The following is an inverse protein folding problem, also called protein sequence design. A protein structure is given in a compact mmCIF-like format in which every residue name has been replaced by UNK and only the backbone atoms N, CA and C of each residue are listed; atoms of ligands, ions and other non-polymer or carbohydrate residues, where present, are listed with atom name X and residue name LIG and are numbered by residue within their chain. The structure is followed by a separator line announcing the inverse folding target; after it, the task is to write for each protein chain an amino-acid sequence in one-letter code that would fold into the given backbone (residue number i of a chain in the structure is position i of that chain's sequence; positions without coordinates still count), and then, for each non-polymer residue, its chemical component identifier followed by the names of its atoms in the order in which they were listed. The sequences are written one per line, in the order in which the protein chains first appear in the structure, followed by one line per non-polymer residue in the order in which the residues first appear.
data_IF_829416899660
#
_entry.id   IF_829416899660
#
_cell.length_a   1.000
_cell.length_b   1.000
_cell.length_c   1.000
_cell.angle_alpha   90.00
_cell.angle_beta   90.00
_cell.angle_gamma   90.00
#
_symmetry.space_group_name_H-M   'P 1'
#
loop_
_entity.id
_entity.type
_entity.pdbx_description
1 polymer ?
#
# COMPACT_ATOMS: atom_id res chain seq x y z
N UNK A 1 14.63 27.42 -0.06
CA UNK A 1 14.24 26.80 -0.92
C UNK A 1 14.66 28.06 -2.09
N UNK A 2 15.34 27.48 -3.25
CA UNK A 2 15.90 28.06 -4.24
C UNK A 2 15.19 27.52 -5.68
N UNK A 3 14.87 28.04 -6.77
CA UNK A 3 14.31 28.67 -8.08
C UNK A 3 15.33 28.65 -8.84
N UNK A 4 15.48 27.78 -10.22
CA UNK A 4 16.30 28.25 -11.37
C UNK A 4 15.42 28.06 -12.67
N UNK A 5 14.74 29.16 -13.37
CA UNK A 5 14.32 28.37 -14.51
C UNK A 5 14.66 29.40 -15.14
N UNK A 6 14.48 28.56 -16.86
CA UNK A 6 14.32 29.78 -18.38
C UNK A 6 13.56 28.87 -19.51
N UNK A 7 12.95 29.61 -20.24
CA UNK A 7 11.88 29.21 -21.51
C UNK A 7 12.78 28.02 -22.29
N UNK A 8 12.57 27.11 -22.49
CA UNK A 8 13.10 25.74 -23.36
C UNK A 8 14.32 25.41 -22.25
N UNK A 9 14.67 25.31 -21.52
CA UNK A 9 15.88 24.97 -20.56
C UNK A 9 14.61 23.76 -19.16
N UNK A 10 13.87 24.36 -19.07
CA UNK A 10 13.24 23.22 -18.07
C UNK A 10 13.42 24.42 -16.12
N UNK A 11 13.38 23.84 -15.03
CA UNK A 11 13.11 24.45 -13.56
C UNK A 11 13.73 23.11 -12.86
N UNK A 12 14.16 24.27 -11.58
CA UNK A 12 15.38 23.39 -11.22
C UNK A 12 15.17 23.77 -9.97
N UNK A 13 14.05 22.78 -8.67
CA UNK A 13 13.79 23.61 -7.38
C UNK A 13 15.30 22.95 -6.47
N UNK A 14 15.84 23.65 -5.69
CA UNK A 14 16.56 23.08 -4.24
C UNK A 14 15.45 23.70 -2.72
N UNK A 15 15.54 22.44 -2.26
CA UNK A 15 14.91 22.45 -1.22
C UNK A 15 15.99 21.92 -0.38
N UNK A 16 16.34 23.49 1.01
CA UNK A 16 17.62 23.08 1.64
C UNK A 16 16.38 22.89 3.37
N UNK A 17 16.18 21.34 3.79
CA UNK A 17 15.69 20.78 5.20
C UNK A 17 16.86 21.49 6.57
N UNK A 18 16.37 21.79 7.27
CA UNK A 18 17.24 21.99 8.36
C UNK A 18 17.67 20.56 9.02
N UNK A 19 18.97 19.95 8.51
CA UNK A 19 20.16 18.98 9.00
C UNK A 19 19.53 18.61 10.47
N UNK A 20 19.14 17.59 11.22
CA UNK A 20 19.73 17.64 12.35
C UNK A 20 20.75 16.86 12.39
N UNK A 21 22.05 17.22 13.42
CA UNK A 21 23.14 16.49 13.15
C UNK A 21 22.63 15.17 14.78
N UNK A 22 22.00 14.68 13.51
CA UNK A 22 21.76 13.25 14.59
C UNK A 22 22.63 11.98 13.81
N UNK A 23 24.21 11.59 14.17
CA UNK A 23 24.84 10.36 13.59
C UNK A 23 23.68 9.08 13.71
N UNK A 24 24.20 8.93 12.31
CA UNK A 24 23.43 7.34 11.44
C UNK A 24 21.88 7.45 11.81
N UNK A 25 20.79 7.29 10.21
CA UNK A 25 19.95 6.54 10.44
C UNK A 25 20.20 5.22 11.30
N UNK A 26 19.06 5.21 12.46
CA UNK A 26 18.89 4.08 13.14
C UNK A 26 19.00 2.84 11.84
N UNK A 27 20.13 2.30 11.67
CA UNK A 27 19.85 1.33 11.40
C UNK A 27 19.26 -0.08 12.62
N UNK A 28 18.26 0.86 12.58
CA UNK A 28 17.16 -0.69 13.64
C UNK A 28 16.93 -1.08 11.91
N UNK A 29 17.95 -2.56 12.34
CA UNK A 29 17.82 -3.90 12.34
C UNK A 29 16.95 -4.24 14.05
N UNK A 30 15.77 -3.67 13.37
CA UNK A 30 14.90 -4.42 14.44
C UNK A 30 15.36 -6.25 14.69
N UNK A 31 16.22 -6.50 15.16
CA UNK A 31 16.81 -7.60 15.88
C UNK A 31 15.81 -7.91 17.13
N UNK A 32 14.63 -8.58 16.09
CA UNK A 32 13.57 -9.12 16.73
C UNK A 32 14.11 -9.96 17.97
N UNK A 33 13.90 -10.10 18.90
CA UNK A 33 14.27 -10.91 20.53
C UNK A 33 14.69 -11.85 19.49
N UNK A 34 16.33 -12.50 19.95
CA UNK A 34 15.97 -14.29 19.24
C UNK A 34 15.01 -14.94 19.76
N UNK A 35 14.07 -15.16 19.15
CA UNK A 35 13.38 -16.12 18.90
C UNK A 35 11.56 -15.60 18.83
N UNK A 36 11.61 -14.22 18.26
CA UNK A 36 10.51 -13.74 17.18
C UNK A 36 10.34 -14.44 16.24
N UNK A 37 9.80 -15.56 15.81
CA UNK A 37 9.24 -15.64 14.17
C UNK A 37 8.99 -14.77 13.40
N UNK A 38 9.63 -14.57 11.89
CA UNK A 38 9.46 -12.86 11.65
C UNK A 38 8.09 -13.08 11.28
N UNK A 39 7.29 -12.00 11.81
CA UNK A 39 5.94 -11.32 11.56
C UNK A 39 5.44 -12.20 10.45
N UNK A 40 4.12 -12.77 10.58
CA UNK A 40 3.70 -13.71 9.25
C UNK A 40 3.32 -12.99 8.16
N UNK A 41 3.95 -13.16 7.10
CA UNK A 41 3.74 -13.02 5.84
C UNK A 41 2.08 -13.13 5.20
N UNK A 42 1.22 -12.11 5.04
CA UNK A 42 0.06 -11.85 4.86
C UNK A 42 0.27 -11.88 3.78
N UNK A 43 -1.44 -12.27 2.81
CA UNK A 43 -1.45 -11.84 1.31
C UNK A 43 -2.39 -11.23 1.48
N UNK A 44 -2.06 -9.72 0.92
CA UNK A 44 -2.96 -8.45 1.54
C UNK A 44 -3.79 -8.11 -0.11
N UNK A 45 -4.93 -8.19 -0.10
CA UNK A 45 -5.87 -7.97 -1.27
C UNK A 45 -6.33 -6.54 -1.46
N UNK A 46 -6.10 -5.14 -1.75
CA UNK A 46 -6.04 -3.35 -1.73
C UNK A 46 -6.96 -3.04 -2.82
N UNK A 47 -8.09 -2.63 -2.37
CA UNK A 47 -9.15 -2.10 -3.53
C UNK A 47 -9.24 -1.20 -3.82
N UNK A 48 -8.53 0.05 -4.23
CA UNK A 48 -8.72 1.07 -4.16
C UNK A 48 -8.67 1.77 -5.89
N UNK A 49 -9.05 2.67 -6.37
CA UNK A 49 -9.18 3.33 -7.39
C UNK A 49 -8.65 4.77 -7.87
N UNK A 50 -7.36 4.66 -6.74
CA UNK A 50 -6.41 5.82 -6.68
C UNK A 50 -4.95 5.12 -7.07
N UNK A 51 -4.48 4.80 -8.10
CA UNK A 51 -2.80 4.57 -8.30
C UNK A 51 -2.18 5.00 -7.84
N UNK A 52 -1.70 6.09 -7.43
CA UNK A 52 -0.76 6.77 -6.66
C UNK A 52 -0.95 6.20 -5.08
N UNK A 53 -1.78 6.32 -4.89
CA UNK A 53 -2.36 5.59 -3.26
C UNK A 53 -1.75 4.18 -3.01
N UNK A 54 -2.69 3.87 -4.01
CA UNK A 54 -2.37 1.91 -4.17
C UNK A 54 -1.02 1.53 -4.99
N UNK A 55 -0.09 2.40 -5.07
CA UNK A 55 1.37 1.86 -5.47
C UNK A 55 1.82 1.88 -3.97
N UNK A 56 2.05 3.53 -3.72
CA UNK A 56 2.84 3.39 -2.33
C UNK A 56 2.34 2.59 -1.14
N UNK A 57 1.42 2.25 -1.10
CA UNK A 57 1.07 1.00 -0.35
C UNK A 57 1.04 -0.26 -0.38
N UNK A 58 1.02 -0.79 -1.39
CA UNK A 58 1.75 -1.87 -2.11
C UNK A 58 3.28 -1.87 -1.75
N UNK A 59 4.00 -0.81 -2.26
CA UNK A 59 5.30 -0.62 -1.97
C UNK A 59 5.39 -0.88 -0.33
N UNK A 60 4.82 0.06 0.25
CA UNK A 60 4.96 -0.07 2.12
C UNK A 60 5.50 -1.47 2.41
N UNK A 61 3.89 -2.66 1.99
CA UNK A 61 3.69 -3.54 2.76
C UNK A 61 4.46 -4.49 2.47
N UNK A 62 4.80 -4.55 1.00
CA UNK A 62 5.99 -5.77 0.85
C UNK A 62 7.44 -5.64 1.09
N UNK A 63 7.62 -4.27 1.44
CA UNK A 63 8.89 -4.03 2.09
C UNK A 63 8.71 -4.04 3.80
N UNK A 64 7.37 -4.74 3.88
CA UNK A 64 7.22 -5.43 5.68
C UNK A 64 7.31 -6.76 5.68
N UNK A 65 6.82 -7.08 4.07
CA UNK A 65 7.59 -8.91 4.05
C UNK A 65 5.92 -9.36 3.76
N UNK A 66 5.11 -8.49 2.97
CA UNK A 66 3.85 -9.02 2.96
C UNK A 66 3.76 -9.44 1.22
N UNK A 67 2.74 -10.17 1.07
CA UNK A 67 2.49 -10.08 -0.53
C UNK A 67 0.90 -9.18 -0.74
N UNK A 68 1.12 -8.69 -2.02
CA UNK A 68 0.00 -7.94 -2.68
C UNK A 68 -0.31 -7.22 -3.48
N UNK A 69 -1.52 -7.62 -3.97
CA UNK A 69 -2.41 -7.57 -4.86
C UNK A 69 -3.08 -6.26 -4.91
N UNK A 70 -3.13 -5.07 -5.84
CA UNK A 70 -4.04 -4.01 -5.96
C UNK A 70 -4.82 -4.38 -6.88
N UNK A 71 -5.88 -3.74 -6.92
CA UNK A 71 -7.08 -3.92 -7.91
C UNK A 71 -7.80 -2.64 -7.63
N UNK A 72 -8.54 -2.24 -8.83
CA UNK A 72 -8.87 -0.50 -9.11
C UNK A 72 -10.57 -0.56 -8.99
N UNK A 73 -11.01 -1.72 -9.03
CA UNK A 73 -13.14 -2.27 -9.04
C UNK A 73 -13.35 -2.78 -8.07
N UNK A 74 -14.24 -2.89 -7.68
CA UNK A 74 -15.18 -4.27 -6.50
C UNK A 74 -15.34 -5.45 -7.58
N UNK A 75 -15.72 -4.86 -9.15
CA UNK A 75 -15.53 -6.46 -10.17
C UNK A 75 -14.36 -7.33 -9.85
N UNK A 76 -12.95 -6.52 -10.28
CA UNK A 76 -11.75 -6.84 -9.74
C UNK A 76 -11.65 -7.52 -8.75
N UNK A 77 -12.40 -7.40 -7.47
CA UNK A 77 -11.58 -7.96 -6.19
C UNK A 77 -12.69 -9.03 -5.84
N UNK A 78 -13.79 -9.08 -6.23
CA UNK A 78 -14.69 -10.24 -6.84
C UNK A 78 -13.91 -11.62 -7.38
N UNK A 79 -13.13 -10.86 -8.33
CA UNK A 79 -12.27 -12.07 -9.06
C UNK A 79 -11.06 -12.55 -8.48
N UNK A 80 -10.19 -11.41 -8.27
CA UNK A 80 -8.94 -11.37 -7.55
C UNK A 80 -9.24 -12.15 -6.17
N UNK A 81 -10.45 -12.10 -5.26
CA UNK A 81 -10.39 -12.80 -3.59
C UNK A 81 -10.12 -14.36 -4.20
N UNK A 82 -10.45 -14.61 -5.05
CA UNK A 82 -10.33 -16.06 -5.28
C UNK A 82 -9.19 -16.98 -5.91
N UNK A 83 -8.69 -16.21 -6.59
CA UNK A 83 -7.48 -16.15 -7.52
C UNK A 83 -6.71 -16.01 -6.22
N UNK A 84 -6.19 -14.98 -5.83
CA UNK A 84 -5.46 -14.23 -4.73
C UNK A 84 -5.65 -14.99 -4.05
N UNK A 85 -6.88 -15.35 -3.36
CA UNK A 85 -7.13 -16.10 -1.85
C UNK A 85 -6.22 -15.61 -0.89
N UNK A 86 -6.65 -13.61 -0.54
CA UNK A 86 -5.81 -12.90 0.06
C UNK A 86 -6.31 -13.75 1.32
N UNK A 87 -5.66 -13.31 2.86
CA UNK A 87 -5.46 -13.16 4.32
C UNK A 87 -6.89 -11.73 4.88
N UNK A 88 -6.34 -10.88 4.25
CA UNK A 88 -7.01 -9.39 4.56
C UNK A 88 -7.38 -8.81 3.00
N UNK A 89 -8.49 -8.17 3.22
CA UNK A 89 -8.45 -7.22 2.31
C UNK A 89 -8.71 -5.85 2.77
N UNK A 90 -8.16 -4.89 2.33
CA UNK A 90 -8.14 -3.38 2.22
C UNK A 90 -9.23 -2.69 1.32
N UNK A 91 -10.55 -2.36 1.59
CA UNK A 91 -10.97 -1.82 0.80
C UNK A 91 -11.12 -0.55 1.08
N UNK A 92 -11.36 0.28 0.31
CA UNK A 92 -12.45 1.68 0.08
C UNK A 92 -13.63 1.27 -0.02
N UNK A 93 -14.47 2.03 0.66
CA UNK A 93 -15.88 2.32 -0.08
C UNK A 93 -16.11 3.27 -0.89
N UNK A 94 -15.26 4.00 -1.08
CA UNK A 94 -15.67 5.03 -2.95
C UNK A 94 -14.93 4.64 -3.65
N UNK A 95 -15.63 3.58 -4.28
CA UNK A 95 -15.20 3.08 -5.33
C UNK A 95 -16.26 3.28 -7.06
N UNK A 96 -15.70 3.44 -8.18
CA UNK A 96 -16.74 3.89 -9.36
C UNK A 96 -17.70 2.76 -9.78
N UNK A 97 -17.81 1.68 -9.40
CA UNK A 97 -18.36 0.24 -9.68
C UNK A 97 -19.07 -0.13 -9.22
N UNK A 98 -18.82 -0.17 -7.75
CA UNK A 98 -19.96 -0.53 -6.85
C UNK A 98 -19.18 -0.10 -5.45
N UNK A 99 -20.37 0.31 -4.54
CA UNK A 99 -20.60 0.40 -2.97
C UNK A 99 -19.21 -0.19 -2.49
N UNK A 100 -18.62 -0.25 -1.31
CA UNK A 100 -17.80 -0.66 -0.76
C UNK A 100 -18.63 -1.73 0.66
N UNK A 101 -19.97 -1.50 1.12
CA UNK A 101 -20.89 -2.20 1.68
C UNK A 101 -21.24 -2.99 0.69
N UNK A 102 -21.53 -3.00 -0.68
CA UNK A 102 -22.39 -3.72 -1.42
C UNK A 102 -20.87 -4.95 -2.03
N UNK A 103 -19.65 -4.89 -1.87
CA UNK A 103 -18.68 -5.83 -2.16
C UNK A 103 -18.43 -6.27 -0.88
N UNK A 104 -18.48 -5.85 0.39
CA UNK A 104 -18.16 -6.09 1.47
C UNK A 104 -19.29 -7.65 1.94
N UNK A 105 -20.35 -7.03 1.58
CA UNK A 105 -21.51 -8.06 1.61
C UNK A 105 -21.01 -9.36 0.90
N UNK A 106 -20.82 -9.17 -0.51
CA UNK A 106 -20.37 -10.24 -1.37
C UNK A 106 -19.19 -11.10 -0.94
N UNK A 107 -18.45 -10.11 -0.84
CA UNK A 107 -16.73 -10.88 0.09
C UNK A 107 -17.40 -11.77 1.15
N UNK A 108 -17.92 -11.26 1.73
CA UNK A 108 -18.21 -12.22 3.44
C UNK A 108 -19.10 -13.30 2.95
N UNK A 109 -20.20 -13.18 2.03
CA UNK A 109 -21.02 -14.28 1.62
C UNK A 109 -20.21 -15.43 0.98
N UNK A 110 -19.26 -15.34 -0.04
CA UNK A 110 -18.16 -16.01 -0.77
C UNK A 110 -17.32 -16.41 -0.04
N UNK A 111 -16.62 -15.82 1.13
CA UNK A 111 -15.54 -16.67 1.85
C UNK A 111 -16.03 -16.25 3.27
N UNK A 112 -16.88 -16.28 4.17
CA UNK A 112 -17.10 -16.51 5.34
C UNK A 112 -15.45 -16.57 6.49
N UNK A 113 -15.42 -15.35 6.94
CA UNK A 113 -13.72 -15.77 7.50
C UNK A 113 -13.24 -15.09 7.08
N UNK A 114 -13.22 -14.34 6.13
CA UNK A 114 -12.38 -13.34 5.50
C UNK A 114 -12.66 -12.00 6.29
#
# INVERSE_FOLDING_TARGET
MEVESAPDEGSTFRIYLPGTSGSRAPETKTELPAGEEPPPSWRILLVDDEPSFGKATARLLRTMGHEMELVMSGQQALQAVHAFAPDVVLLDLDLPDLSGEEILDMLTRRRPGL
#
